data_IF_503412996634
#
_entry.id   IF_503412996634
#
_cell.length_a   1.000
_cell.length_b   1.000
_cell.length_c   1.000
_cell.angle_alpha   90.00
_cell.angle_beta   90.00
_cell.angle_gamma   90.00
#
_symmetry.space_group_name_H-M   'P 1'
#
loop_
_entity.id
_entity.type
_entity.pdbx_description
1 polymer ?
#
# COMPACT_ATOMS: atom_id res chain seq x y z
N UNK A 1 -17.92 -4.28 12.31
CA UNK A 1 -16.90 -4.64 13.82
C UNK A 1 -16.17 -5.73 13.05
N UNK A 2 -16.60 -6.54 12.20
CA UNK A 2 -15.56 -7.82 11.86
C UNK A 2 -14.93 -7.77 10.43
N UNK A 3 -13.78 -7.95 10.82
CA UNK A 3 -12.85 -7.77 9.58
C UNK A 3 -12.06 -7.40 9.15
N UNK A 4 -10.88 -6.23 10.32
CA UNK A 4 -10.18 -5.44 9.82
C UNK A 4 -8.75 -6.29 9.40
N UNK A 5 -8.09 -6.58 8.64
CA UNK A 5 -6.91 -7.07 8.44
C UNK A 5 -6.85 -8.39 7.83
N UNK A 6 -8.03 -9.05 7.91
CA UNK A 6 -8.22 -10.43 7.74
C UNK A 6 -7.98 -10.56 5.57
N UNK A 7 -6.62 -11.19 5.37
CA UNK A 7 -7.27 -12.10 4.15
C UNK A 7 -8.43 -12.17 3.31
N UNK A 8 -8.72 -11.80 2.24
CA UNK A 8 -10.44 -11.79 1.10
C UNK A 8 -10.42 -13.28 1.25
N UNK A 9 -10.00 -14.26 0.81
CA UNK A 9 -9.97 -15.30 1.41
C UNK A 9 -10.47 -16.19 2.42
N UNK A 10 -10.68 -15.15 3.91
CA UNK A 10 -11.02 -15.16 4.84
C UNK A 10 -12.46 -14.82 5.41
N UNK A 11 -12.77 -13.73 4.87
CA UNK A 11 -13.55 -12.96 4.99
C UNK A 11 -15.02 -13.15 4.78
N UNK A 12 -16.21 -13.29 5.87
CA UNK A 12 -17.15 -13.61 5.42
C UNK A 12 -18.03 -12.94 4.35
N UNK A 13 -18.47 -14.13 3.28
CA UNK A 13 -18.98 -13.30 2.14
C UNK A 13 -20.80 -13.53 2.29
N UNK A 14 -21.60 -12.58 2.42
CA UNK A 14 -22.62 -12.23 2.30
C UNK A 14 -23.01 -11.62 1.19
N UNK A 15 -23.75 -12.82 0.06
CA UNK A 15 -24.34 -12.68 -1.34
C UNK A 15 -25.05 -11.43 -1.18
N UNK A 16 -25.82 -10.89 -0.41
CA UNK A 16 -26.55 -9.20 -0.87
C UNK A 16 -25.38 -8.17 -0.18
N UNK A 17 -24.43 -8.57 0.02
CA UNK A 17 -23.49 -7.46 0.64
C UNK A 17 -21.76 -7.35 0.33
N UNK A 18 -21.58 -6.99 -1.00
CA UNK A 18 -19.89 -6.73 -1.47
C UNK A 18 -18.97 -5.94 -0.71
N UNK A 19 -18.00 -5.90 -0.67
CA UNK A 19 -17.15 -6.30 0.11
C UNK A 19 -16.77 -5.02 -0.73
N UNK A 20 -16.64 -3.29 -0.23
CA UNK A 20 -16.14 -2.19 -1.40
C UNK A 20 -15.09 -2.18 -1.81
N UNK A 21 -13.66 -2.49 -0.82
CA UNK A 21 -12.51 -2.98 -1.82
C UNK A 21 -12.48 -3.89 -2.94
N UNK A 22 -13.14 -5.22 -2.79
CA UNK A 22 -13.51 -5.80 -3.75
C UNK A 22 -14.14 -5.69 -4.79
N UNK A 23 -15.29 -5.05 -4.57
CA UNK A 23 -16.29 -4.96 -5.78
C UNK A 23 -15.47 -3.85 -7.05
N UNK A 24 -14.38 -2.88 -5.96
CA UNK A 24 -13.65 -2.04 -6.68
C UNK A 24 -12.69 -2.74 -7.91
N UNK A 25 -12.23 -4.05 -7.50
CA UNK A 25 -11.02 -4.58 -7.92
C UNK A 25 -12.12 -5.75 -9.22
N UNK A 26 -13.18 -5.45 -9.31
CA UNK A 26 -14.18 -6.06 -10.46
C UNK A 26 -14.41 -7.37 -9.74
N UNK A 27 -14.04 -7.78 -8.66
CA UNK A 27 -14.77 -8.60 -7.92
C UNK A 27 -16.23 -9.56 -8.62
N UNK A 28 -16.16 -10.47 -8.68
CA UNK A 28 -17.30 -11.43 -9.39
C UNK A 28 -18.75 -11.23 -8.47
N UNK A 29 -19.86 -10.81 -9.39
CA UNK A 29 -21.50 -11.21 -8.69
C UNK A 29 -21.61 -12.12 -8.07
N UNK A 30 -21.80 -12.69 -6.94
CA UNK A 30 -22.24 -13.91 -6.01
C UNK A 30 -23.66 -14.46 -6.28
N UNK A 31 -24.61 -13.76 -7.44
CA UNK A 31 -25.59 -14.27 -8.02
C UNK A 31 -25.55 -15.09 -9.54
N UNK A 32 -24.93 -14.15 -10.12
CA UNK A 32 -24.17 -14.74 -11.45
C UNK A 32 -23.08 -15.77 -11.58
N UNK A 33 -23.25 -16.53 -13.04
CA UNK A 33 -22.56 -17.13 -13.52
C UNK A 33 -21.25 -16.32 -13.88
N UNK A 34 -19.46 -16.73 -13.04
CA UNK A 34 -18.92 -15.38 -13.94
C UNK A 34 -17.95 -16.56 -14.61
N UNK A 35 -17.76 -16.74 -15.66
CA UNK A 35 -16.94 -17.88 -16.51
C UNK A 35 -15.67 -17.24 -16.37
N UNK A 36 -15.16 -15.82 -16.38
CA UNK A 36 -13.94 -15.64 -16.32
C UNK A 36 -13.77 -14.09 -15.80
N UNK A 37 -13.15 -13.58 -14.65
CA UNK A 37 -13.10 -12.32 -14.06
C UNK A 37 -12.64 -11.01 -15.15
N UNK A 38 -13.35 -10.20 -15.56
CA UNK A 38 -12.93 -8.70 -16.25
C UNK A 38 -11.33 -8.38 -15.71
N UNK A 39 -10.74 -7.72 -16.43
CA UNK A 39 -9.46 -7.51 -16.37
C UNK A 39 -9.69 -5.81 -16.39
N UNK A 40 -10.04 -5.03 -15.55
CA UNK A 40 -9.79 -3.57 -15.94
C UNK A 40 -8.71 -2.74 -14.98
N UNK A 41 -7.83 -2.05 -16.04
CA UNK A 41 -6.99 -0.91 -15.22
C UNK A 41 -7.69 0.36 -15.29
N UNK A 42 -8.56 1.03 -14.25
CA UNK A 42 -9.27 2.12 -14.37
C UNK A 42 -8.63 3.38 -13.63
N UNK A 43 -8.43 4.53 -14.03
CA UNK A 43 -7.80 5.96 -13.22
C UNK A 43 -8.47 5.35 -11.99
N UNK A 44 -10.12 5.28 -11.57
CA UNK A 44 -10.54 5.83 -10.25
C UNK A 44 -10.08 4.76 -9.49
N UNK A 45 -9.70 4.03 -9.69
CA UNK A 45 -9.31 2.16 -9.18
C UNK A 45 -7.56 2.51 -8.50
N UNK A 46 -6.83 2.95 -9.33
CA UNK A 46 -5.76 3.63 -8.83
C UNK A 46 -5.72 5.09 -7.87
N UNK A 47 -6.81 5.92 -7.97
CA UNK A 47 -6.69 7.13 -7.40
C UNK A 47 -7.46 6.57 -6.32
N UNK A 48 -8.54 5.97 -6.00
CA UNK A 48 -9.02 5.04 -4.65
C UNK A 48 -7.67 4.20 -3.85
N UNK A 49 -6.98 3.58 -4.96
CA UNK A 49 -5.75 3.69 -3.57
C UNK A 49 -4.79 4.28 -3.18
N UNK A 50 -4.83 5.46 -4.10
CA UNK A 50 -3.60 6.49 -3.63
C UNK A 50 -4.22 7.02 -2.51
N UNK A 51 -5.69 7.72 -2.14
CA UNK A 51 -6.32 8.21 -1.43
C UNK A 51 -7.47 7.64 0.06
N UNK A 52 -7.56 6.34 -0.74
CA UNK A 52 -8.67 5.28 0.55
C UNK A 52 -7.44 4.97 1.63
N UNK A 53 -8.57 5.22 2.67
CA UNK A 53 -8.21 5.18 3.95
C UNK A 53 -7.65 3.46 4.26
N UNK A 54 -8.15 2.84 3.46
CA UNK A 54 -7.44 0.99 3.14
C UNK A 54 -5.55 1.09 3.11
N UNK A 55 -5.57 1.87 1.83
CA UNK A 55 -3.97 1.90 1.68
C UNK A 55 -3.11 2.51 2.18
N UNK A 56 -3.66 3.52 3.21
CA UNK A 56 -3.17 4.81 3.70
C UNK A 56 -3.48 3.90 5.31
N UNK A 57 -3.89 3.29 5.61
CA UNK A 57 -3.61 2.14 7.09
C UNK A 57 -2.44 0.97 6.73
N UNK A 58 -2.57 0.19 5.87
CA UNK A 58 -1.53 -0.56 4.93
C UNK A 58 -0.20 0.05 5.07
N UNK A 59 -0.44 0.99 4.45
CA UNK A 59 1.04 1.76 4.53
C UNK A 59 1.62 2.33 5.48
N UNK A 60 0.88 2.49 6.47
CA UNK A 60 1.65 2.63 7.98
C UNK A 60 1.42 1.72 8.96
N UNK A 61 0.78 0.81 8.61
CA UNK A 61 1.24 -0.73 9.16
C UNK A 61 2.71 -1.10 8.70
N UNK A 62 2.90 -1.29 7.58
CA UNK A 62 4.36 -1.43 6.72
C UNK A 62 5.53 -0.43 6.92
N UNK A 63 5.59 0.63 7.14
CA UNK A 63 6.12 1.79 7.98
C UNK A 63 6.70 0.77 8.89
N UNK A 64 5.51 0.70 9.87
CA UNK A 64 5.67 0.25 11.10
C UNK A 64 6.86 -0.98 11.50
N UNK A 65 6.56 -1.54 10.63
CA UNK A 65 7.23 -3.21 10.55
C UNK A 65 8.43 -3.11 10.19
N UNK A 66 8.88 -1.71 9.17
CA UNK A 66 9.91 -1.81 8.54
C UNK A 66 11.33 -1.20 9.65
N UNK A 67 10.06 -0.33 10.49
CA UNK A 67 11.12 0.74 11.77
C UNK A 67 10.88 -0.68 12.73
N UNK A 68 10.29 -1.89 12.89
CA UNK A 68 11.04 -3.02 14.04
C UNK A 68 11.63 -4.21 13.34
N UNK A 69 12.02 -4.37 11.99
CA UNK A 69 12.89 -5.34 11.75
C UNK A 69 14.17 -4.69 11.37
N UNK A 70 14.05 -3.65 10.87
CA UNK A 70 15.19 -2.63 10.14
C UNK A 70 15.88 -1.75 10.87
N UNK A 71 15.70 -1.54 11.94
CA UNK A 71 15.75 -0.26 13.09
C UNK A 71 15.46 1.29 12.30
N UNK A 72 16.45 1.98 12.67
CA UNK A 72 16.02 3.41 12.86
C UNK A 72 17.16 4.12 11.43
N UNK A 73 17.64 2.70 10.95
CA UNK A 73 18.80 3.43 9.29
C UNK A 73 17.93 3.24 8.33
N UNK A 74 18.20 4.88 7.84
CA UNK A 74 17.19 4.62 6.20
C UNK A 74 17.18 3.75 5.19
N UNK A 75 19.02 3.56 4.73
CA UNK A 75 18.87 2.83 4.16
C UNK A 75 18.51 1.09 3.86
N UNK A 76 18.68 1.00 5.59
CA UNK A 76 18.55 -0.18 5.89
C UNK A 76 16.94 -0.91 5.58
N UNK A 77 16.20 0.39 6.10
CA UNK A 77 14.57 0.37 5.86
C UNK A 77 14.18 0.67 4.31
N UNK A 78 14.99 0.93 3.45
CA UNK A 78 14.07 1.36 1.83
C UNK A 78 14.88 -0.40 1.27
N UNK A 79 16.36 -1.07 1.96
CA UNK A 79 16.31 -2.48 1.50
C UNK A 79 15.56 -3.40 2.05
N UNK A 80 14.84 -3.05 3.08
CA UNK A 80 13.87 -3.98 3.01
C UNK A 80 12.29 -3.95 3.16
N UNK A 81 11.77 -2.78 2.53
CA UNK A 81 10.87 -2.52 1.89
C UNK A 81 10.37 -2.68 0.66
N UNK A 82 11.60 -2.36 -0.10
CA UNK A 82 11.72 -3.64 -1.66
C UNK A 82 12.12 -4.83 -1.33
N UNK A 83 12.45 -5.53 -0.72
CA UNK A 83 12.68 -6.69 -0.19
C UNK A 83 11.48 -7.49 0.10
N UNK A 84 10.37 -6.87 0.91
CA UNK A 84 8.83 -6.97 1.42
C UNK A 84 7.75 -7.16 0.25
N UNK A 85 7.88 -5.73 -0.39
CA UNK A 85 6.97 -5.21 -1.31
C UNK A 85 6.77 -6.15 -2.98
N UNK A 86 8.79 -6.02 -3.28
CA UNK A 86 8.78 -6.09 -4.85
C UNK A 86 9.77 -7.85 -4.66
N UNK A 87 9.90 -8.49 -3.87
CA UNK A 87 10.65 -9.32 -3.66
C UNK A 87 12.23 -9.54 -4.61
N UNK A 88 12.65 -8.43 -4.19
CA UNK A 88 13.88 -7.91 -4.81
C UNK A 88 14.70 -6.49 -4.10
N UNK A 89 15.95 -6.82 -4.29
CA UNK A 89 16.97 -5.74 -3.75
C UNK A 89 16.34 -4.55 -4.70
N UNK A 90 16.28 -3.58 -4.33
CA UNK A 90 16.46 -1.85 -5.27
C UNK A 90 17.74 -1.74 -5.84
N UNK A 91 17.75 -1.11 -6.68
CA UNK A 91 18.60 -0.66 -7.77
C UNK A 91 19.35 0.20 -6.58
N UNK A 92 20.70 1.08 -7.76
CA UNK A 92 21.23 2.02 -7.18
C UNK A 92 20.31 3.20 -7.31
N UNK A 93 19.90 3.47 -8.27
CA UNK A 93 19.29 4.57 -8.81
C UNK A 93 18.03 4.41 -7.73
N UNK A 94 17.19 3.63 -7.86
CA UNK A 94 15.80 3.11 -6.88
C UNK A 94 16.39 3.62 -5.52
N UNK A 95 17.41 3.24 -4.91
CA UNK A 95 18.17 3.72 -3.32
C UNK A 95 18.16 5.21 -3.34
N UNK A 96 18.97 5.89 -4.35
CA UNK A 96 19.07 7.27 -4.45
C UNK A 96 17.98 8.02 -4.30
N UNK A 97 16.57 7.53 -5.56
CA UNK A 97 15.40 8.34 -5.78
C UNK A 97 14.62 8.49 -4.05
N UNK A 98 14.80 7.04 -3.55
CA UNK A 98 13.92 6.93 -2.43
C UNK A 98 14.65 7.14 -1.15
N UNK A 99 15.79 7.85 -0.89
CA UNK A 99 16.62 8.52 0.06
C UNK A 99 16.51 10.33 -0.35
N UNK A 100 16.40 10.64 -1.20
CA UNK A 100 15.97 11.65 -1.98
C UNK A 100 14.92 12.53 -1.49
N UNK A 101 13.52 11.21 -1.88
CA UNK A 101 12.03 11.06 -1.48
C UNK A 101 11.92 11.29 0.07
N UNK A 102 12.66 10.78 0.46
CA UNK A 102 12.49 10.86 2.07
C UNK A 102 12.66 12.21 2.88
N UNK A 103 14.14 12.71 1.89
CA UNK A 103 14.54 13.55 2.64
C UNK A 103 13.64 14.98 2.59
N UNK A 104 12.99 15.23 1.16
CA UNK A 104 12.00 15.94 0.53
C UNK A 104 10.97 15.52 1.93
N UNK A 105 10.57 15.05 1.62
CA UNK A 105 9.01 14.10 2.33
C UNK A 105 8.91 14.94 3.81
N UNK A 106 10.19 14.48 4.77
CA UNK A 106 10.56 15.47 5.64
C UNK A 106 10.28 16.45 6.07
N UNK A 107 10.48 17.39 5.04
CA UNK A 107 10.62 19.03 5.08
C UNK A 107 9.12 19.29 4.87
N UNK A 108 8.29 18.72 4.04
CA UNK A 108 7.17 18.98 3.82
C UNK A 108 6.29 18.90 5.87
N UNK A 109 5.28 20.25 5.70
CA UNK A 109 4.38 20.02 6.63
C UNK A 109 3.44 18.89 7.29
N UNK A 110 3.05 18.90 8.43
CA UNK A 110 2.26 17.64 8.27
C UNK A 110 0.80 18.44 7.74
N UNK A 111 0.32 18.04 6.81
CA UNK A 111 -0.98 17.82 6.29
C UNK A 111 -1.75 17.45 7.27
N UNK A 112 -3.15 18.58 7.35
CA UNK A 112 -3.98 18.24 8.89
C UNK A 112 -5.15 16.95 9.08
N UNK A 113 -4.54 15.85 8.82
CA UNK A 113 -5.03 14.79 8.30
C UNK A 113 -4.16 13.47 9.06
N UNK A 114 -2.87 14.09 9.59
CA UNK A 114 -2.13 12.61 10.21
C UNK A 114 -1.48 13.23 11.41
N UNK A 115 -2.18 12.56 12.76
CA UNK A 115 -1.73 13.01 13.98
C UNK A 115 -0.18 12.38 14.35
N UNK A 116 0.34 12.02 13.78
CA UNK A 116 1.88 11.52 13.71
C UNK A 116 2.84 12.77 13.65
N UNK A 117 3.68 13.00 14.73
CA UNK A 117 4.59 14.11 15.01
C UNK A 117 6.37 13.97 14.36
N UNK A 118 6.31 12.66 14.13
CA UNK A 118 7.32 12.60 13.76
C UNK A 118 7.66 12.47 12.58
N UNK A 119 8.29 13.45 11.53
CA UNK A 119 8.82 14.08 10.34
C UNK A 119 9.29 12.75 9.15
N UNK A 120 10.32 11.93 9.83
CA UNK A 120 10.94 10.67 9.39
C UNK A 120 9.77 9.65 9.36
N UNK A 121 9.03 9.51 10.11
CA UNK A 121 7.63 8.20 10.22
C UNK A 121 6.89 8.54 9.34
N UNK A 122 6.17 9.59 8.98
CA UNK A 122 5.45 10.38 7.59
C UNK A 122 6.21 10.53 6.72
N UNK A 123 7.47 10.53 5.90
CA UNK A 123 7.96 10.33 5.25
C UNK A 123 7.79 8.86 4.55
N UNK A 124 8.46 8.08 5.74
CA UNK A 124 8.25 6.62 5.53
C UNK A 124 6.99 6.01 4.72
N UNK A 125 6.07 6.24 5.57
CA UNK A 125 4.93 5.63 5.05
C UNK A 125 4.20 6.38 3.96
N UNK A 126 4.59 7.72 3.42
CA UNK A 126 4.60 8.14 2.00
C UNK A 126 5.18 7.36 0.89
N UNK A 127 6.46 6.45 1.49
CA UNK A 127 7.35 6.17 0.83
C UNK A 127 6.78 4.63 0.07
N UNK A 128 5.98 4.26 1.62
CA UNK A 128 5.27 2.81 1.60
C UNK A 128 3.74 2.96 1.12
N UNK A 129 3.52 4.26 0.80
CA UNK A 129 2.26 4.22 -0.36
C UNK A 129 2.17 4.58 -1.72
N UNK A 130 3.52 4.93 -2.03
CA UNK A 130 4.34 4.68 -3.09
C UNK A 130 4.38 3.66 -3.62
N UNK A 131 5.36 2.56 -2.68
CA UNK A 131 5.32 1.33 -3.48
C UNK A 131 4.67 -0.03 -3.57
N UNK A 132 3.51 0.53 -2.32
CA UNK A 132 1.84 -0.70 -2.90
C UNK A 132 1.22 0.07 -3.83
N UNK A 133 1.46 1.01 -4.07
CA UNK A 133 0.98 1.72 -5.59
C UNK A 133 1.60 1.51 -7.13
N UNK A 134 2.67 0.79 -6.90
CA UNK A 134 3.68 1.19 -8.01
C UNK A 134 3.40 -0.18 -9.36
N UNK A 135 3.23 0.03 -10.36
CA UNK A 135 2.81 -0.79 -11.16
C UNK A 135 3.61 -2.47 -11.39
N UNK A 136 4.82 -2.67 -10.96
CA UNK A 136 5.63 -3.48 -10.49
C UNK A 136 5.24 -4.77 -9.08
N UNK A 137 4.53 -3.46 -8.03
CA UNK A 137 3.68 -4.43 -7.48
C UNK A 137 2.24 -5.06 -7.81
N UNK A 138 2.15 -4.27 -8.60
CA UNK A 138 0.38 -4.55 -8.97
C UNK A 138 0.16 -5.79 -9.96
N UNK A 139 1.64 -5.33 -10.72
CA UNK A 139 1.47 -6.85 -12.08
C UNK A 139 2.87 -7.81 -11.62
N UNK A 140 2.56 -8.75 -11.81
CA UNK A 140 3.93 -9.89 -11.80
C UNK A 140 4.23 -9.86 -12.81
N UNK A 141 5.60 -9.87 -13.35
CA UNK A 141 6.61 -9.35 -14.53
C UNK A 141 6.58 -11.06 -15.51
#
# INVERSE_FOLDING_TARGET
AQSEGRRSVYIFSKRSLAVPELALLDAPNSTDSCSQRAVSTTGPQALTFLNGAFMTSRAAAFATRLVSEAGTAMPGQIQLAFRLAMCRPPTADELAMSMTFLSEQAKLPPNGTQPDKDPARRALEALCLVLLNTNEFAYTR
#
